data_IF_420127278337
#
_entry.id   IF_420127278337
#
_cell.length_a   1.000
_cell.length_b   1.000
_cell.length_c   1.000
_cell.angle_alpha   90.00
_cell.angle_beta   90.00
_cell.angle_gamma   90.00
#
_symmetry.space_group_name_H-M   'P 1'
#
loop_
_entity.id
_entity.type
_entity.pdbx_description
1 polymer ?
#
# COMPACT_ATOMS: atom_id res chain seq x y z
N UNK A 1 -53.49 38.17 61.16
CA UNK A 1 -54.65 37.94 61.52
C UNK A 1 -54.17 37.31 62.90
N UNK A 2 -53.53 37.32 64.03
CA UNK A 2 -53.29 36.45 65.50
C UNK A 2 -54.87 35.48 65.34
N UNK A 3 -54.46 34.61 66.14
CA UNK A 3 -54.27 33.83 67.46
C UNK A 3 -54.10 33.04 68.05
N UNK A 4 -53.37 32.48 68.78
CA UNK A 4 -53.24 31.03 69.94
C UNK A 4 -53.36 29.78 69.90
N UNK A 5 -52.65 29.06 69.98
CA UNK A 5 -52.07 28.56 71.18
C UNK A 5 -52.98 27.77 72.40
N UNK A 6 -53.29 26.72 72.33
CA UNK A 6 -53.78 26.27 73.64
C UNK A 6 -53.07 24.91 73.82
N UNK A 7 -52.19 25.27 75.52
CA UNK A 7 -51.51 24.26 75.92
C UNK A 7 -52.50 23.31 77.23
N UNK A 8 -51.45 22.26 77.76
CA UNK A 8 -51.90 22.08 78.89
C UNK A 8 -52.25 20.64 78.11
N UNK A 9 -51.82 19.29 78.63
CA UNK A 9 -51.55 18.95 80.27
C UNK A 9 -50.58 17.39 80.22
N UNK A 10 -49.06 18.04 80.74
CA UNK A 10 -49.18 17.02 82.49
C UNK A 10 -48.88 15.86 82.08
N UNK A 11 -47.52 15.08 82.00
CA UNK A 11 -47.32 14.24 82.99
C UNK A 11 -47.47 12.88 83.44
N UNK A 12 -46.40 11.72 83.14
CA UNK A 12 -46.05 10.35 83.52
C UNK A 12 -47.25 9.41 83.70
N UNK A 13 -46.30 8.12 83.02
CA UNK A 13 -45.94 7.12 84.02
C UNK A 13 -45.28 6.15 83.44
N UNK A 14 -44.19 5.65 84.02
CA UNK A 14 -43.04 5.17 83.75
C UNK A 14 -44.12 3.46 84.03
N UNK A 15 -43.76 2.13 83.70
CA UNK A 15 -43.10 1.19 84.07
C UNK A 15 -43.44 0.34 82.65
N UNK A 16 -42.95 -1.07 82.43
CA UNK A 16 -41.67 -1.60 82.68
C UNK A 16 -41.39 -3.12 81.43
N UNK A 17 -40.30 -3.09 81.49
CA UNK A 17 -39.33 -4.71 81.07
C UNK A 17 -40.03 -5.58 79.76
N UNK A 18 -39.42 -5.98 79.00
CA UNK A 18 -39.76 -6.88 77.91
C UNK A 18 -38.13 -7.24 77.29
N UNK A 19 -37.23 -8.29 77.96
CA UNK A 19 -35.99 -8.51 77.47
C UNK A 19 -36.36 -9.89 76.71
N UNK A 20 -36.50 -10.02 75.50
CA UNK A 20 -36.65 -10.73 74.83
C UNK A 20 -34.93 -11.10 73.57
N UNK A 21 -33.87 -11.32 73.92
CA UNK A 21 -32.74 -11.11 72.59
C UNK A 21 -32.94 -12.68 71.66
N UNK A 22 -33.43 -12.12 70.45
CA UNK A 22 -33.21 -13.63 69.52
C UNK A 22 -32.44 -12.40 68.46
N UNK A 23 -30.67 -13.09 68.59
CA UNK A 23 -29.99 -12.59 67.68
C UNK A 23 -30.12 -12.92 65.97
N UNK A 24 -31.33 -12.89 65.31
CA UNK A 24 -31.32 -12.80 63.81
C UNK A 24 -29.98 -12.52 63.08
N UNK A 25 -29.31 -13.45 62.35
CA UNK A 25 -28.36 -12.80 61.60
C UNK A 25 -29.14 -12.28 60.61
N UNK A 26 -29.20 -11.40 60.07
CA UNK A 26 -29.57 -10.73 58.77
C UNK A 26 -28.56 -11.59 57.56
N UNK A 27 -29.15 -12.86 56.98
CA UNK A 27 -28.85 -13.25 55.65
C UNK A 27 -28.84 -12.35 54.73
N UNK A 28 -27.82 -11.43 54.36
CA UNK A 28 -27.86 -10.90 53.17
C UNK A 28 -27.87 -11.57 52.12
N UNK A 29 -29.16 -11.36 51.80
CA UNK A 29 -29.72 -11.80 50.45
C UNK A 29 -29.19 -10.68 49.63
N UNK A 30 -27.40 -10.65 49.13
CA UNK A 30 -27.51 -10.25 47.88
C UNK A 30 -28.74 -10.35 46.92
N UNK A 31 -29.68 -9.55 46.69
CA UNK A 31 -30.57 -9.39 45.05
C UNK A 31 -29.31 -9.84 44.19
N UNK A 32 -29.26 -10.42 43.53
CA UNK A 32 -28.50 -10.83 42.10
C UNK A 32 -29.39 -9.72 41.17
N UNK A 33 -28.24 -8.72 41.41
CA UNK A 33 -28.16 -7.66 40.01
C UNK A 33 -28.56 -8.03 38.95
N UNK A 34 -29.59 -8.56 38.38
CA UNK A 34 -29.91 -9.11 36.61
C UNK A 34 -29.50 -8.16 36.38
N UNK A 35 -28.43 -8.11 35.82
CA UNK A 35 -27.97 -7.31 34.54
C UNK A 35 -29.40 -7.49 33.40
N UNK A 36 -30.45 -7.18 33.19
CA UNK A 36 -30.69 -7.12 32.36
C UNK A 36 -30.03 -6.41 30.96
N UNK A 37 -29.13 -7.85 30.55
CA UNK A 37 -28.36 -7.28 29.00
C UNK A 37 -29.42 -6.15 28.19
N UNK A 38 -29.69 -5.57 28.28
CA UNK A 38 -30.39 -4.41 26.98
C UNK A 38 -29.15 -4.66 25.68
N UNK A 39 -29.29 -5.99 25.10
CA UNK A 39 -28.74 -5.86 23.89
C UNK A 39 -29.12 -4.61 23.16
N UNK A 40 -28.12 -3.52 23.60
CA UNK A 40 -28.10 -3.10 22.20
C UNK A 40 -27.59 -3.36 21.21
N UNK A 41 -28.54 -3.23 20.05
CA UNK A 41 -27.54 -3.93 18.49
C UNK A 41 -27.05 -2.32 18.44
N UNK A 42 -25.74 -2.27 19.29
CA UNK A 42 -24.25 -1.55 18.34
C UNK A 42 -24.56 -1.86 16.71
N UNK A 43 -24.66 -0.85 15.94
CA UNK A 43 -24.50 -0.79 14.63
C UNK A 43 -22.77 -1.35 14.60
N UNK A 44 -22.16 -2.18 14.70
CA UNK A 44 -20.91 -2.92 14.28
C UNK A 44 -20.22 -1.49 13.73
N UNK A 45 -19.36 -1.17 13.93
CA UNK A 45 -18.70 -0.09 13.98
C UNK A 45 -17.76 -0.95 13.18
N UNK A 46 -17.41 -1.19 11.54
CA UNK A 46 -16.73 -2.11 10.81
C UNK A 46 -15.12 -1.84 11.68
N UNK A 47 -14.61 -2.94 12.25
CA UNK A 47 -13.27 -3.13 12.69
C UNK A 47 -12.66 -3.14 11.73
N UNK A 48 -12.14 -2.09 11.07
CA UNK A 48 -11.08 -1.64 10.71
C UNK A 48 -9.64 -2.39 11.23
N UNK A 49 -9.18 -3.16 11.04
CA UNK A 49 -7.63 -3.75 11.88
C UNK A 49 -6.51 -3.03 10.92
N UNK A 50 -6.19 -1.74 11.34
CA UNK A 50 -5.09 -0.88 10.91
C UNK A 50 -3.65 -1.77 10.71
N UNK A 51 -3.40 -2.15 9.66
CA UNK A 51 -2.28 -2.63 9.49
C UNK A 51 -0.88 -1.94 8.81
N UNK A 52 -0.02 -2.05 9.74
CA UNK A 52 1.29 -1.25 8.69
C UNK A 52 2.01 -2.00 8.63
N UNK A 53 2.96 -1.33 7.11
CA UNK A 53 4.11 -2.22 6.68
C UNK A 53 5.04 -1.56 6.86
N UNK A 54 5.95 -1.64 7.28
CA UNK A 54 7.27 -0.33 7.61
C UNK A 54 8.00 0.04 6.18
N UNK A 55 8.33 1.26 6.61
CA UNK A 55 9.24 1.76 5.63
C UNK A 55 10.89 0.91 5.88
N UNK A 56 11.47 0.71 4.27
CA UNK A 56 12.24 -0.17 4.34
C UNK A 56 11.93 -1.85 3.75
N UNK A 57 10.77 -1.82 3.78
CA UNK A 57 10.06 -3.49 3.49
C UNK A 57 10.21 -3.23 1.84
N UNK A 58 10.95 -4.37 1.41
CA UNK A 58 11.29 -5.30 0.31
C UNK A 58 9.92 -5.80 -0.56
N UNK A 59 9.53 -5.19 -1.23
CA UNK A 59 8.83 -5.68 -2.18
C UNK A 59 9.03 -6.64 -3.19
N UNK A 60 9.47 -7.84 -3.37
CA UNK A 60 9.94 -8.43 -4.64
C UNK A 60 8.98 -8.49 -6.04
N UNK A 61 9.37 -7.68 -7.45
CA UNK A 61 8.37 -7.15 -8.08
C UNK A 61 9.14 -8.54 -9.50
N UNK A 62 8.26 -8.81 -10.49
CA UNK A 62 7.94 -9.48 -11.79
C UNK A 62 7.14 -8.64 -13.03
N UNK A 63 7.81 -8.33 -13.96
CA UNK A 63 6.86 -7.96 -15.60
C UNK A 63 6.65 -9.35 -16.31
N UNK A 64 5.33 -9.16 -16.43
CA UNK A 64 4.36 -10.64 -17.22
C UNK A 64 4.87 -9.67 -18.91
N UNK A 65 4.89 -8.52 -18.89
CA UNK A 65 4.49 -8.04 -20.30
C UNK A 65 5.73 -7.80 -20.70
N UNK A 66 6.89 -7.19 -20.35
CA UNK A 66 8.45 -7.66 -21.17
C UNK A 66 9.31 -8.02 -20.29
N UNK A 67 10.44 -8.72 -20.80
CA UNK A 67 11.64 -9.68 -20.98
C UNK A 67 12.59 -8.46 -20.21
N UNK A 68 12.47 -7.04 -20.88
CA UNK A 68 13.44 -6.24 -20.82
C UNK A 68 12.76 -4.99 -20.94
N UNK A 69 13.24 -3.76 -20.19
CA UNK A 69 12.78 -2.22 -20.70
C UNK A 69 13.75 -1.63 -21.16
N UNK A 70 14.08 -0.70 -22.32
CA UNK A 70 14.84 0.08 -22.91
C UNK A 70 14.43 1.63 -22.48
N UNK A 71 15.10 2.05 -22.07
CA UNK A 71 15.09 3.86 -22.29
C UNK A 71 16.30 4.63 -22.65
N UNK A 72 15.84 5.86 -22.98
CA UNK A 72 17.37 6.84 -23.20
C UNK A 72 17.28 7.11 -21.78
N UNK A 73 18.59 7.74 -22.08
CA UNK A 73 19.04 7.98 -20.29
C UNK A 73 18.62 8.98 -19.85
N UNK A 74 17.65 9.93 -20.38
CA UNK A 74 16.75 11.72 -19.48
C UNK A 74 15.07 10.68 -20.35
N UNK A 75 14.82 9.35 -19.90
CA UNK A 75 13.31 9.33 -20.75
C UNK A 75 12.76 8.72 -19.05
N UNK A 76 11.22 9.14 -19.26
CA UNK A 76 10.82 8.66 -18.13
C UNK A 76 9.24 7.80 -18.76
N UNK A 77 9.18 6.19 -18.62
CA UNK A 77 8.38 5.61 -18.84
C UNK A 77 7.50 4.85 -17.76
N UNK A 78 5.80 5.46 -17.93
CA UNK A 78 4.94 4.82 -17.10
C UNK A 78 5.12 3.10 -17.48
N UNK A 79 5.08 2.24 -16.37
CA UNK A 79 4.93 0.75 -16.66
C UNK A 79 4.20 0.12 -15.05
N UNK A 80 3.34 -0.61 -15.47
CA UNK A 80 3.04 -1.89 -14.20
C UNK A 80 3.82 -3.35 -14.18
N UNK A 81 4.35 -3.38 -12.73
CA UNK A 81 4.91 -4.42 -12.64
C UNK A 81 3.97 -5.28 -11.66
N UNK A 82 4.49 -6.85 -11.32
CA UNK A 82 2.95 -7.31 -10.71
C UNK A 82 4.40 -7.85 -9.07
N UNK A 83 3.43 -7.61 -8.36
CA UNK A 83 4.74 -8.04 -7.18
C UNK A 83 4.40 -9.87 -6.67
N UNK A 84 5.59 -10.11 -7.30
CA UNK A 84 6.53 -11.54 -7.12
C UNK A 84 5.88 -12.95 -6.45
N UNK A 85 5.78 -12.51 -5.09
CA UNK A 85 5.49 -12.92 -3.76
C UNK A 85 5.00 -12.33 -3.22
N UNK A 86 4.20 -13.11 -2.11
CA UNK A 86 3.25 -12.51 -0.74
C UNK A 86 4.47 -11.86 -0.14
N UNK A 87 4.25 -10.72 0.30
CA UNK A 87 4.61 -9.93 1.78
C UNK A 87 3.89 -10.24 3.14
N UNK A 88 4.75 -11.08 3.42
CA UNK A 88 4.14 -11.25 5.20
C UNK A 88 5.15 -10.71 6.40
N UNK A 89 4.37 -10.19 7.25
CA UNK A 89 4.64 -9.77 8.33
C UNK A 89 5.20 -10.61 9.03
N UNK A 90 6.05 -10.19 9.83
CA UNK A 90 6.98 -11.35 10.58
C UNK A 90 5.91 -12.26 11.64
N UNK A 91 4.75 -12.18 11.98
CA UNK A 91 3.40 -12.68 12.72
C UNK A 91 3.05 -13.82 11.89
N UNK A 92 3.47 -13.90 10.53
CA UNK A 92 2.87 -14.66 9.53
C UNK A 92 1.53 -13.88 8.69
N UNK A 93 1.06 -13.26 8.92
CA UNK A 93 -0.10 -12.02 8.31
C UNK A 93 0.22 -11.57 7.01
N UNK A 94 -0.67 -12.31 6.07
CA UNK A 94 -0.48 -11.87 4.64
C UNK A 94 -0.41 -10.47 4.79
N UNK A 95 0.48 -9.03 4.11
CA UNK A 95 0.23 -7.83 4.08
C UNK A 95 -0.36 -7.09 2.48
N UNK A 96 0.72 -8.00 1.64
CA UNK A 96 0.46 -7.59 0.28
C UNK A 96 0.90 -9.06 -0.31
N UNK A 97 -0.47 -9.57 -1.39
CA UNK A 97 -0.67 -10.40 -1.99
C UNK A 97 0.33 -10.53 -3.44
N UNK A 98 0.99 -11.62 -3.37
CA UNK A 98 1.24 -12.20 -4.79
C UNK A 98 0.50 -11.39 -6.12
N UNK A 99 0.84 -11.69 -7.44
CA UNK A 99 -0.03 -10.78 -8.19
C UNK A 99 -1.02 -9.71 -8.24
N UNK A 100 -0.53 -8.89 -6.95
CA UNK A 100 -0.94 -7.31 -7.18
C UNK A 100 -0.31 -6.39 -7.82
N UNK A 101 -0.63 -5.56 -8.58
CA UNK A 101 -0.47 -5.11 -9.24
C UNK A 101 0.16 -3.61 -8.28
N UNK A 102 1.76 -3.54 -9.05
CA UNK A 102 2.02 -1.20 -9.03
C UNK A 102 2.49 -1.00 -9.99
N UNK A 103 1.58 0.07 -10.02
CA UNK A 103 1.68 1.41 -10.85
C UNK A 103 2.81 2.14 -10.96
N UNK A 104 3.91 2.95 -11.59
CA UNK A 104 4.84 3.63 -11.21
C UNK A 104 5.31 4.44 -13.10
N UNK A 105 6.63 4.80 -12.53
CA UNK A 105 7.49 4.92 -13.70
C UNK A 105 8.88 5.22 -13.34
N UNK A 106 9.64 4.17 -14.14
CA UNK A 106 11.05 4.59 -14.67
C UNK A 106 11.16 6.00 -14.89
N UNK A 107 12.01 6.72 -14.09
CA UNK A 107 12.45 8.32 -14.04
C UNK A 107 14.27 8.12 -14.15
N UNK A 108 14.27 9.07 -14.79
CA UNK A 108 15.68 9.00 -14.92
C UNK A 108 16.58 10.03 -13.88
N UNK A 109 17.49 9.63 -13.35
CA UNK A 109 18.04 9.76 -12.08
C UNK A 109 19.88 10.35 -12.37
N UNK A 110 20.36 10.76 -11.59
CA UNK A 110 22.13 11.05 -11.52
C UNK A 110 22.46 9.56 -12.19
N UNK A 111 23.37 9.18 -13.07
CA UNK A 111 23.59 8.45 -13.43
C UNK A 111 22.90 7.05 -13.85
N UNK A 112 21.50 7.07 -14.01
CA UNK A 112 20.86 5.73 -14.32
C UNK A 112 19.53 5.86 -14.37
N UNK A 113 18.67 4.96 -14.31
CA UNK A 113 17.21 4.99 -14.15
C UNK A 113 16.87 4.25 -13.10
N UNK A 114 15.53 4.81 -12.53
CA UNK A 114 15.01 4.48 -11.04
C UNK A 114 13.61 3.99 -11.32
N UNK A 115 13.27 2.87 -10.93
CA UNK A 115 11.46 2.66 -10.89
C UNK A 115 11.17 3.54 -9.55
N UNK A 116 9.64 4.47 -9.28
CA UNK A 116 9.29 5.18 -8.80
C UNK A 116 7.87 4.43 -8.62
N UNK A 117 7.62 3.98 -7.89
CA UNK A 117 6.28 3.33 -7.12
C UNK A 117 5.08 3.99 -6.93
N UNK A 118 4.33 4.62 -7.18
CA UNK A 118 3.25 5.40 -7.08
C UNK A 118 1.96 5.10 -5.89
N UNK A 119 1.50 3.75 -6.93
CA UNK A 119 0.37 2.60 -6.60
C UNK A 119 0.47 1.61 -6.28
N UNK A 120 0.14 0.72 -5.77
CA UNK A 120 -0.42 -0.52 -5.10
C UNK A 120 -1.74 -1.46 -5.50
N UNK A 121 -2.24 -1.85 -6.08
CA UNK A 121 -3.71 -2.75 -6.64
C UNK A 121 -3.53 -3.67 -6.23
N UNK A 122 -4.56 -4.35 -4.63
CA UNK A 122 -3.79 -5.44 -4.46
C UNK A 122 -4.83 -6.48 -5.23
N UNK A 123 -4.52 -7.44 -5.30
CA UNK A 123 -5.21 -8.70 -5.91
C UNK A 123 -6.37 -8.75 -5.17
N UNK A 124 -7.37 -9.12 -6.49
CA UNK A 124 -8.71 -9.77 -5.52
C UNK A 124 -9.57 -8.77 -5.14
N UNK A 125 -9.28 -7.05 -4.97
CA UNK A 125 -9.91 -6.29 -4.92
C UNK A 125 -9.40 -4.72 -5.81
N UNK A 126 -10.60 -4.02 -5.66
CA UNK A 126 -10.32 -2.61 -6.19
C UNK A 126 -9.76 -1.63 -5.41
N UNK A 127 -8.90 -2.26 -4.06
CA UNK A 127 -8.13 -1.44 -3.37
C UNK A 127 -7.36 -0.94 -4.10
N UNK A 128 -6.71 0.45 -4.47
CA UNK A 128 -6.00 1.32 -4.63
C UNK A 128 -5.22 1.94 -3.10
N UNK A 129 -3.87 1.97 -3.34
CA UNK A 129 -3.76 2.29 -2.56
C UNK A 129 -2.21 3.29 -2.65
N UNK A 130 -1.77 4.60 -2.55
CA UNK A 130 -0.91 4.97 -2.57
C UNK A 130 0.39 4.73 -2.05
N UNK A 131 1.14 4.05 -2.47
CA UNK A 131 2.55 3.95 -2.30
C UNK A 131 3.77 4.83 -2.54
N UNK A 132 4.70 5.02 -1.21
CA UNK A 132 5.93 5.87 -1.61
C UNK A 132 7.05 4.33 -1.57
N UNK A 133 7.61 4.22 -3.14
CA UNK A 133 8.79 2.89 -2.71
C UNK A 133 9.34 3.16 -4.34
N UNK A 134 10.60 3.26 -4.16
CA UNK A 134 11.95 2.77 -5.44
C UNK A 134 12.73 1.70 -5.37
N UNK A 135 12.45 1.39 -6.59
CA UNK A 135 14.08 0.67 -7.14
C UNK A 135 15.09 1.13 -6.51
N UNK A 136 16.14 0.28 -6.67
CA UNK A 136 17.24 0.39 -6.80
C UNK A 136 17.84 1.48 -8.24
N UNK A 137 19.01 2.01 -8.22
CA UNK A 137 19.30 2.67 -9.29
C UNK A 137 19.90 2.03 -10.42
N UNK A 138 19.15 1.61 -11.54
CA UNK A 138 19.73 0.84 -13.04
C UNK A 138 20.75 1.91 -13.19
N UNK A 139 21.94 1.12 -13.37
CA UNK A 139 23.19 2.25 -14.43
C UNK A 139 23.53 1.05 -15.42
N UNK A 140 23.15 -0.04 -15.66
CA UNK A 140 22.93 -0.67 -16.56
C UNK A 140 22.91 -0.43 -17.91
N UNK A 141 23.60 0.39 -18.68
CA UNK A 141 23.66 0.38 -20.34
C UNK A 141 24.01 -0.52 -21.40
N UNK A 142 23.72 -0.39 -22.87
CA UNK A 142 24.30 -0.86 -23.74
C UNK A 142 24.17 -0.09 -25.01
N UNK A 143 25.28 -0.17 -25.80
CA UNK A 143 25.64 0.47 -26.96
C UNK A 143 24.98 -0.22 -28.05
N UNK A 144 23.79 0.39 -28.84
CA UNK A 144 23.26 0.07 -29.71
C UNK A 144 23.89 0.29 -31.37
N UNK A 145 24.02 -0.59 -32.16
CA UNK A 145 24.63 -0.37 -33.56
C UNK A 145 23.88 -1.03 -34.17
N UNK A 146 24.16 -0.70 -35.85
CA UNK A 146 23.58 -1.17 -36.88
C UNK A 146 24.09 -2.53 -37.09
N UNK A 147 24.88 -3.02 -36.08
CA UNK A 147 25.44 -4.20 -36.29
C UNK A 147 25.18 -5.42 -35.40
N UNK A 148 23.90 -4.83 -34.01
CA UNK A 148 23.69 -5.52 -32.61
C UNK A 148 23.01 -6.25 -33.33
N UNK A 149 22.35 -7.25 -32.56
CA UNK A 149 21.58 -8.41 -33.07
C UNK A 149 20.03 -7.48 -32.81
N UNK A 150 19.03 -7.90 -33.42
CA UNK A 150 18.07 -7.28 -33.48
C UNK A 150 16.88 -8.30 -32.47
N UNK A 151 17.23 -9.10 -31.95
CA UNK A 151 16.87 -10.50 -31.56
C UNK A 151 17.09 -9.88 -30.51
N UNK A 152 18.15 -9.40 -29.90
CA UNK A 152 18.07 -9.75 -28.37
C UNK A 152 17.40 -8.06 -28.10
N UNK A 153 16.70 -7.28 -28.51
CA UNK A 153 15.19 -6.57 -28.72
C UNK A 153 13.76 -7.19 -28.37
N UNK A 154 13.62 -8.55 -28.58
CA UNK A 154 12.78 -8.90 -28.80
C UNK A 154 11.80 -9.77 -27.50
N UNK A 155 10.63 -8.46 -27.35
CA UNK A 155 9.74 -8.87 -26.09
C UNK A 155 10.26 -7.72 -25.20
N UNK A 156 10.95 -6.66 -25.55
CA UNK A 156 11.53 -5.91 -24.52
C UNK A 156 10.13 -4.41 -25.05
N UNK A 157 9.56 -4.12 -23.52
CA UNK A 157 9.41 -3.01 -23.60
C UNK A 157 10.26 -1.54 -23.56
N UNK A 158 10.00 -0.95 -24.79
CA UNK A 158 10.98 0.03 -25.38
C UNK A 158 9.84 1.72 -25.47
N UNK A 159 10.67 2.21 -24.38
CA UNK A 159 10.47 4.05 -24.47
C UNK A 159 10.26 4.30 -25.76
N UNK A 160 9.12 5.46 -25.83
CA UNK A 160 9.40 6.43 -27.22
C UNK A 160 10.25 7.11 -27.50
N UNK A 161 11.06 7.55 -26.74
CA UNK A 161 12.08 8.35 -26.65
C UNK A 161 13.36 7.10 -27.94
N UNK A 162 13.75 5.99 -26.64
CA UNK A 162 14.21 5.00 -27.42
C UNK A 162 14.02 4.12 -28.42
N UNK A 163 12.66 4.12 -28.72
CA UNK A 163 12.31 3.32 -29.72
C UNK A 163 12.06 4.25 -31.09
N UNK A 164 12.51 5.78 -30.88
CA UNK A 164 12.76 6.90 -32.29
C UNK A 164 14.02 6.41 -32.90
N UNK A 165 15.43 6.39 -31.52
CA UNK A 165 16.37 6.49 -32.03
C UNK A 165 16.49 5.00 -32.56
N UNK A 166 16.13 3.93 -32.12
CA UNK A 166 16.44 2.43 -32.66
C UNK A 166 15.98 2.15 -33.91
N UNK A 167 14.43 2.85 -34.22
CA UNK A 167 13.84 2.67 -35.79
C UNK A 167 14.57 3.35 -36.61
N UNK A 168 16.20 4.46 -36.23
CA UNK A 168 16.66 4.79 -37.07
C UNK A 168 18.17 4.25 -37.71
N UNK A 169 18.41 3.31 -36.54
CA UNK A 169 19.54 2.49 -36.86
C UNK A 169 18.93 1.35 -37.48
N UNK A 170 17.97 0.74 -37.05
CA UNK A 170 17.14 -0.99 -37.69
C UNK A 170 16.66 -0.57 -38.58
N UNK A 171 15.97 0.40 -38.95
CA UNK A 171 14.80 0.89 -40.06
C UNK A 171 13.38 0.66 -39.29
N UNK A 172 12.16 0.81 -39.80
CA UNK A 172 11.32 0.32 -39.53
C UNK A 172 10.49 -0.86 -39.67
N UNK A 173 11.14 -1.55 -40.55
CA UNK A 173 10.33 -2.59 -41.26
C UNK A 173 11.26 -3.63 -40.53
N UNK A 174 12.50 -3.40 -39.62
CA UNK A 174 12.99 -4.13 -38.87
C UNK A 174 12.98 -4.46 -37.55
N UNK A 175 12.61 -3.57 -36.91
CA UNK A 175 12.04 -3.21 -35.40
C UNK A 175 10.74 -3.57 -35.64
N UNK A 176 9.75 -4.49 -35.19
CA UNK A 176 8.66 -4.65 -35.53
C UNK A 176 7.88 -5.46 -34.20
N UNK A 177 8.70 -6.06 -32.87
CA UNK A 177 8.52 -6.89 -32.24
C UNK A 177 8.77 -6.14 -30.93
N UNK A 178 8.13 -5.36 -30.83
CA UNK A 178 8.62 -4.28 -29.63
C UNK A 178 7.15 -4.27 -29.02
N UNK A 179 6.90 -4.61 -27.29
CA UNK A 179 5.68 -3.93 -26.85
C UNK A 179 5.82 -2.57 -26.67
N UNK A 180 5.57 -1.88 -27.28
CA UNK A 180 5.50 -0.62 -27.19
C UNK A 180 4.53 -0.52 -25.75
N UNK A 181 4.84 0.19 -24.96
CA UNK A 181 4.71 0.68 -23.47
C UNK A 181 3.84 1.96 -24.00
N UNK A 182 3.07 2.49 -23.85
CA UNK A 182 2.31 3.55 -24.47
C UNK A 182 2.41 4.57 -23.52
N UNK A 183 3.52 5.32 -23.06
CA UNK A 183 3.73 6.41 -22.09
C UNK A 183 4.08 7.58 -23.01
N UNK A 184 3.52 8.42 -22.63
CA UNK A 184 4.06 10.15 -23.41
C UNK A 184 4.66 10.96 -22.52
N UNK A 185 5.83 10.28 -22.54
CA UNK A 185 6.89 11.29 -22.14
C UNK A 185 7.02 12.60 -22.95
N UNK A 186 7.29 13.74 -22.31
CA UNK A 186 7.25 15.40 -23.04
C UNK A 186 8.79 14.78 -23.58
N UNK A 187 8.54 14.79 -25.04
CA UNK A 187 9.93 15.27 -26.09
C UNK A 187 10.11 16.43 -25.81
N UNK A 188 11.25 16.66 -25.09
CA UNK A 188 12.34 18.26 -25.22
C UNK A 188 12.87 18.38 -25.81
N UNK A 189 13.98 16.98 -26.27
CA UNK A 189 15.13 17.36 -26.77
C UNK A 189 15.34 16.47 -28.10
N UNK A 190 14.65 15.36 -28.25
CA UNK A 190 15.52 14.45 -28.93
C UNK A 190 15.49 14.44 -30.55
N UNK A 191 15.20 15.59 -31.47
CA UNK A 191 15.29 15.61 -32.60
C UNK A 191 16.36 16.11 -33.34
N UNK A 192 17.57 16.14 -32.76
CA UNK A 192 19.08 16.76 -32.91
C UNK A 192 19.57 15.32 -33.46
N UNK A 193 19.60 14.26 -32.95
CA UNK A 193 21.03 13.11 -33.06
C UNK A 193 20.83 12.80 -34.44
N UNK A 194 21.17 13.55 -35.45
CA UNK A 194 21.24 13.12 -37.26
C UNK A 194 22.59 12.20 -37.35
N UNK A 195 22.16 11.10 -37.41
CA UNK A 195 23.78 10.53 -37.69
C UNK A 195 24.86 9.34 -36.90
N UNK A 196 23.84 9.26 -35.62
CA UNK A 196 25.02 8.24 -34.88
C UNK A 196 24.45 6.90 -35.83
N UNK A 197 26.03 6.59 -35.58
CA UNK A 197 25.60 4.64 -35.84
C UNK A 197 25.53 3.75 -34.64
N UNK A 198 25.70 4.46 -33.49
CA UNK A 198 25.44 4.02 -31.68
C UNK A 198 24.62 4.63 -31.37
N UNK A 199 23.81 4.14 -30.64
CA UNK A 199 22.99 4.84 -29.29
C UNK A 199 23.40 4.55 -28.37
N UNK A 200 23.47 4.96 -27.06
CA UNK A 200 23.74 4.10 -24.94
C UNK A 200 22.19 4.57 -25.44
N UNK A 201 21.49 3.33 -24.61
CA UNK A 201 20.41 2.97 -23.56
C UNK A 201 20.43 2.24 -22.48
N UNK A 202 20.07 2.88 -21.25
CA UNK A 202 19.71 1.89 -20.17
C UNK A 202 19.21 1.08 -20.48
N UNK A 203 19.05 -0.38 -19.82
CA UNK A 203 18.74 -1.77 -19.89
C UNK A 203 18.44 -2.02 -18.91
N UNK A 204 17.12 -2.51 -18.51
CA UNK A 204 17.05 -2.79 -17.21
C UNK A 204 16.00 -4.14 -17.43
N UNK A 205 16.29 -5.04 -16.45
CA UNK A 205 15.65 -6.48 -16.37
C UNK A 205 14.70 -6.40 -15.11
N UNK A 206 13.43 -6.46 -15.30
CA UNK A 206 12.38 -6.36 -14.13
C UNK A 206 11.96 -7.22 -13.49
N UNK A 207 13.07 -7.94 -13.50
CA UNK A 207 12.84 -9.34 -12.46
C UNK A 207 13.63 -9.64 -11.44
N UNK A 208 14.62 -8.55 -12.25
CA UNK A 208 16.09 -8.61 -10.89
C UNK A 208 16.39 -6.67 -10.64
N UNK A 209 15.89 -5.92 -11.61
CA UNK A 209 16.06 -4.08 -11.17
C UNK A 209 15.31 -3.82 -10.27
N UNK A 210 14.20 -4.28 -10.60
CA UNK A 210 12.85 -3.46 -10.20
C UNK A 210 12.10 -3.60 -8.84
N UNK A 211 12.67 -4.59 -7.92
CA UNK A 211 12.43 -5.08 -6.31
C UNK A 211 12.41 -3.63 -5.66
N UNK A 212 11.36 -3.33 -5.32
CA UNK A 212 10.78 -1.93 -4.90
C UNK A 212 10.94 -2.15 -3.19
N UNK A 213 11.66 -0.76 -2.79
CA UNK A 213 12.08 -0.22 -1.12
C UNK A 213 10.53 0.61 -0.57
N UNK A 214 10.27 0.08 0.35
CA UNK A 214 9.17 1.32 0.90
C UNK A 214 10.00 2.55 1.31
N UNK A 215 9.35 4.04 1.19
CA UNK A 215 10.69 5.20 1.40
C UNK A 215 9.77 5.14 2.70
N UNK A 216 7.97 5.23 2.92
CA UNK A 216 7.41 5.17 4.17
C UNK A 216 6.69 4.54 4.65
N UNK A 217 5.58 4.80 6.05
CA UNK A 217 4.93 3.32 6.30
C UNK A 217 3.97 3.43 4.96
N UNK A 218 3.81 2.23 4.76
CA UNK A 218 2.01 1.82 4.15
C UNK A 218 1.35 1.26 5.21
N UNK A 219 -0.26 2.25 5.78
CA UNK A 219 -1.17 1.58 6.10
C UNK A 219 -2.04 1.14 5.62
N UNK A 220 -2.37 -0.48 5.82
CA UNK A 220 -3.46 -0.88 5.12
C UNK A 220 -4.69 -1.37 6.02
N UNK A 221 -5.65 -0.58 5.36
CA UNK A 221 -7.45 -1.30 6.01
C UNK A 221 -7.63 -1.97 5.69
N UNK A 222 -7.75 -2.98 6.46
CA UNK A 222 -8.43 -4.68 5.60
C UNK A 222 -9.67 -4.10 6.28
N UNK A 223 -10.73 -4.58 5.19
CA UNK A 223 -11.98 -5.12 5.98
C UNK A 223 -12.07 -6.57 6.22
N UNK A 224 -12.44 -6.99 7.48
CA UNK A 224 -12.97 -8.08 7.68
C UNK A 224 -13.79 -8.82 7.67
N UNK A 225 -14.74 -8.21 6.39
CA UNK A 225 -15.61 -9.38 6.06
C UNK A 225 -15.87 -10.48 5.64
#
# INVERSE_FOLDING_TARGET
MFISHRWQSRIALLTALGITSTVALPMLMATQATAQSRFYIEPQLAQFTQVIIPAGTLIPVESDDAKRIIVTRNETLPITVIVARDVVSFSGTLLIPAGSEIEGEVRPVNRGSQFVAEELILRDSDQSLSIDATSEVVTKTETITKNTDPDLLKGAAIGAAAGAVLSEIFGKLEFWEVLAGAGLGLVTELLLAGGQEDVEVVVIDPDTDLDVTLKSDLVLNIDNR
#
